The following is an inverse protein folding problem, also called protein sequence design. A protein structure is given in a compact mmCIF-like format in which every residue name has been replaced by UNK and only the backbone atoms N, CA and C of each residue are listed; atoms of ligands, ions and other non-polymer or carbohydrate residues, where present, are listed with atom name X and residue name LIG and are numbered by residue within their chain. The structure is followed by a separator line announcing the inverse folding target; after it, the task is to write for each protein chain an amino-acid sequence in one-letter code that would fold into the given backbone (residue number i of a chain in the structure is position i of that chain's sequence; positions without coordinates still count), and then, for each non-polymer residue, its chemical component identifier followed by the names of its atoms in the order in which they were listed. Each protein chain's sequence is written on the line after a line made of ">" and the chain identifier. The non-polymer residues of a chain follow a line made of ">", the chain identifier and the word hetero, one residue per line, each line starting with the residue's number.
data_IF_557250008859
#
_entry.id   IF_557250008859
#
_cell.length_a   1.000
_cell.length_b   1.000
_cell.length_c   1.000
_cell.angle_alpha   90.00
_cell.angle_beta   90.00
_cell.angle_gamma   90.00
#
_symmetry.space_group_name_H-M   'P 1'
#
loop_
_entity.id
_entity.type
_entity.pdbx_description
1 polymer ?
#
# COMPACT_ATOMS: atom_id res chain seq x y z
N UNK A 1 -18.73 -11.21 0.84
CA UNK A 1 -17.51 -10.17 1.02
C UNK A 1 -17.83 -9.13 1.52
N UNK A 2 -17.17 -8.93 3.09
CA UNK A 2 -17.09 -7.63 4.17
C UNK A 2 -15.65 -7.11 3.90
N UNK A 3 -15.99 -5.92 4.92
CA UNK A 3 -14.30 -5.81 5.11
C UNK A 3 -13.30 -6.53 6.27
N UNK A 4 -13.95 -7.50 6.85
CA UNK A 4 -13.19 -8.19 7.72
C UNK A 4 -12.87 -9.44 6.97
N UNK A 5 -13.63 -9.92 5.65
CA UNK A 5 -13.11 -11.09 5.17
C UNK A 5 -11.92 -10.41 3.78
N UNK A 6 -11.88 -8.73 3.69
CA UNK A 6 -10.83 -8.74 2.94
C UNK A 6 -9.75 -8.53 3.20
N UNK A 7 -9.66 -7.99 4.60
CA UNK A 7 -8.63 -8.03 5.25
C UNK A 7 -7.74 -9.44 5.46
N UNK A 8 -8.98 -10.34 5.87
CA UNK A 8 -8.19 -12.22 6.03
C UNK A 8 -7.89 -12.01 4.90
N UNK A 9 -8.32 -12.38 3.97
CA UNK A 9 -7.22 -12.51 2.53
C UNK A 9 -6.06 -11.75 2.03
N UNK A 10 -6.09 -10.22 2.27
CA UNK A 10 -4.49 -9.76 2.45
C UNK A 10 -3.90 -10.44 3.36
N UNK A 11 -4.21 -10.79 5.04
CA UNK A 11 -3.25 -11.06 5.19
C UNK A 11 -2.76 -12.78 5.48
N UNK A 12 -3.78 -13.16 5.06
CA UNK A 12 -3.44 -14.89 4.50
C UNK A 12 -2.45 -14.58 3.01
N UNK A 13 -2.45 -14.08 2.25
CA UNK A 13 -1.98 -13.82 1.18
C UNK A 13 -0.49 -13.13 1.40
N UNK A 14 0.10 -12.47 2.08
CA UNK A 14 1.19 -11.75 3.14
C UNK A 14 1.50 -12.61 3.62
N UNK A 15 1.13 -13.72 4.85
CA UNK A 15 1.72 -14.51 5.26
C UNK A 15 2.08 -15.92 4.43
N UNK A 16 1.22 -16.23 3.57
CA UNK A 16 1.56 -17.38 2.75
C UNK A 16 2.67 -17.44 1.90
N UNK A 17 2.71 -16.00 1.43
CA UNK A 17 4.38 -15.59 0.86
C UNK A 17 5.39 -15.10 1.48
N UNK A 18 5.21 -14.75 2.51
CA UNK A 18 6.62 -14.91 3.26
C UNK A 18 6.84 -13.23 2.85
N UNK A 19 6.01 -12.24 2.67
CA UNK A 19 6.00 -10.96 2.25
C UNK A 19 6.80 -10.54 0.83
N UNK A 20 7.06 -11.70 0.01
CA UNK A 20 7.39 -12.23 -1.53
C UNK A 20 5.73 -11.71 -2.10
N UNK A 21 5.67 -9.95 -2.44
CA UNK A 21 4.82 -9.63 -3.22
C UNK A 21 4.38 -9.94 -4.85
N UNK A 22 5.30 -10.11 -5.45
CA UNK A 22 4.95 -10.92 -6.78
C UNK A 22 3.84 -11.78 -6.34
N UNK A 23 4.25 -12.80 -5.77
CA UNK A 23 3.69 -14.48 -5.43
C UNK A 23 2.39 -13.61 -4.14
N UNK A 24 3.08 -12.85 -3.59
CA UNK A 24 1.36 -12.55 -3.35
C UNK A 24 0.15 -11.75 -3.83
N UNK A 25 0.48 -11.13 -4.78
CA UNK A 25 -0.69 -10.98 -5.87
C UNK A 25 -1.03 -11.93 -6.77
N UNK A 26 -0.11 -13.40 -7.27
CA UNK A 26 -0.65 -14.93 -7.50
C UNK A 26 -1.34 -15.43 -6.28
N UNK A 27 -0.99 -15.38 -5.42
CA UNK A 27 -1.87 -16.22 -4.34
C UNK A 27 -3.37 -15.48 -3.95
N UNK A 28 -3.25 -14.37 -4.36
CA UNK A 28 -4.58 -13.44 -4.02
C UNK A 28 -5.50 -13.60 -5.05
N UNK A 29 -5.01 -13.39 -6.70
CA UNK A 29 -5.63 -13.79 -7.03
C UNK A 29 -6.46 -15.11 -7.67
N UNK A 30 -5.29 -16.31 -6.72
CA UNK A 30 -5.85 -17.83 -6.61
C UNK A 30 -7.03 -17.73 -5.83
N UNK A 31 -7.35 -16.75 -4.67
CA UNK A 31 -8.11 -16.83 -3.80
C UNK A 31 -9.41 -16.20 -4.38
N UNK A 32 -9.48 -15.09 -4.88
CA UNK A 32 -10.31 -14.34 -5.50
C UNK A 32 -11.14 -15.27 -6.42
N UNK A 33 -10.46 -15.90 -7.55
CA UNK A 33 -10.43 -17.02 -8.49
C UNK A 33 -11.89 -17.94 -8.23
N UNK A 34 -11.46 -18.35 -6.46
CA UNK A 34 -12.49 -19.59 -6.01
C UNK A 34 -13.89 -18.82 -5.42
N UNK A 35 -14.29 -17.34 -4.97
CA UNK A 35 -15.16 -16.57 -5.51
C UNK A 35 -16.53 -16.44 -6.09
N UNK A 36 -17.36 -16.10 -5.44
CA UNK A 36 -18.27 -15.57 -6.48
C UNK A 36 -18.24 -14.17 -7.15
N UNK A 37 -18.60 -13.87 -8.13
CA UNK A 37 -18.31 -12.54 -9.45
C UNK A 37 -19.29 -11.70 -7.84
N UNK A 38 -19.61 -11.67 -7.38
CA UNK A 38 -20.70 -10.55 -6.35
C UNK A 38 -19.44 -10.00 -5.61
N UNK A 39 -18.81 -11.05 -4.68
CA UNK A 39 -17.76 -11.47 -3.74
C UNK A 39 -16.38 -10.78 -4.38
N UNK A 40 -15.95 -10.96 -5.62
CA UNK A 40 -14.88 -10.03 -6.14
C UNK A 40 -15.37 -8.68 -6.66
N UNK A 41 -16.67 -8.48 -7.02
CA UNK A 41 -16.78 -7.22 -6.77
C UNK A 41 -17.30 -6.15 -5.94
N UNK A 42 -17.64 -7.12 -4.78
CA UNK A 42 -17.23 -6.34 -3.48
C UNK A 42 -15.92 -6.11 -2.75
N UNK A 43 -15.16 -7.17 -3.38
CA UNK A 43 -13.68 -7.15 -2.68
C UNK A 43 -13.01 -5.73 -3.45
N UNK A 44 -13.63 -5.46 -4.63
CA UNK A 44 -12.91 -4.38 -5.74
C UNK A 44 -13.46 -2.95 -4.95
N UNK A 45 -14.46 -2.86 -4.67
CA UNK A 45 -15.17 -1.73 -4.01
C UNK A 45 -14.52 -1.19 -2.39
N UNK A 46 -14.19 -2.50 -1.68
CA UNK A 46 -13.56 -2.40 -0.22
C UNK A 46 -12.27 -1.70 -0.49
N UNK A 47 -11.19 -2.24 -1.74
CA UNK A 47 -10.18 -2.17 -2.21
C UNK A 47 -9.72 -0.65 -2.31
N UNK A 48 -10.83 0.09 -3.29
CA UNK A 48 -11.08 1.14 -3.68
C UNK A 48 -11.02 2.10 -2.68
N UNK A 49 -12.12 1.75 -1.73
CA UNK A 49 -12.48 2.46 -0.38
C UNK A 49 -11.05 2.82 0.26
N UNK A 50 -10.48 1.61 0.89
CA UNK A 50 -9.21 1.90 1.43
C UNK A 50 -7.82 2.75 0.62
N UNK A 51 -7.96 2.31 -0.68
CA UNK A 51 -7.02 2.68 -1.26
C UNK A 51 -7.28 4.31 -1.55
N UNK A 52 -8.28 4.97 -1.82
CA UNK A 52 -8.55 6.64 -1.80
C UNK A 52 -8.48 6.83 -0.49
N UNK A 53 -8.84 6.25 0.67
CA UNK A 53 -8.67 6.99 2.03
C UNK A 53 -7.62 7.45 2.34
N UNK A 54 -6.13 6.54 1.91
CA UNK A 54 -4.93 6.94 2.08
C UNK A 54 -4.39 7.63 1.16
N UNK A 55 -5.40 8.55 -0.05
CA UNK A 55 -5.18 9.95 -0.49
C UNK A 55 -5.01 11.04 0.18
N UNK A 56 -4.26 11.09 1.08
CA UNK A 56 -3.76 12.11 1.57
C UNK A 56 -2.15 12.95 1.97
N UNK A 57 -2.37 14.23 1.57
CA UNK A 57 -0.57 14.86 2.15
C UNK A 57 0.19 14.12 2.94
N UNK A 58 0.26 13.62 4.16
CA UNK A 58 0.92 13.09 4.66
C UNK A 58 1.24 12.06 4.61
N UNK A 59 0.54 11.11 4.01
CA UNK A 59 0.79 9.51 3.58
C UNK A 59 1.54 9.96 2.07
N UNK A 60 1.65 11.02 0.88
CA UNK A 60 2.60 11.41 0.10
C UNK A 60 4.01 11.93 1.27
N UNK A 61 4.01 12.83 1.91
CA UNK A 61 4.77 13.06 2.54
C UNK A 61 5.88 11.93 3.24
N UNK A 62 4.95 10.43 3.62
CA UNK A 62 5.62 9.53 3.87
C UNK A 62 6.07 8.86 3.07
N UNK A 63 5.37 8.74 1.81
CA UNK A 63 5.89 7.72 0.32
C UNK A 63 6.64 8.38 -0.12
N UNK A 64 7.01 10.05 -0.01
CA UNK A 64 8.22 10.09 -0.41
C UNK A 64 9.69 9.87 0.33
N UNK A 65 9.53 9.97 1.63
CA UNK A 65 10.69 9.71 2.01
C UNK A 65 10.90 8.39 1.89
N UNK A 66 9.74 7.37 1.94
CA UNK A 66 10.33 5.92 1.76
C UNK A 66 10.50 5.57 0.29
N UNK A 67 10.23 6.43 -0.55
CA UNK A 67 10.67 6.31 -1.58
C UNK A 67 12.20 7.10 -2.47
N UNK A 68 13.17 7.39 -1.38
CA UNK A 68 14.50 8.31 -1.79
C UNK A 68 13.59 9.85 -2.09
N UNK A 69 13.14 10.16 -1.87
CA UNK A 69 12.05 11.33 -2.78
C UNK A 69 12.01 11.34 -4.19
N UNK A 70 11.82 10.24 -4.65
CA UNK A 70 11.80 10.28 -6.21
C UNK A 70 10.16 9.69 -6.15
N UNK A 71 9.17 10.42 -5.79
CA UNK A 71 7.60 9.46 -5.92
C UNK A 71 6.78 10.25 -7.48
N UNK A 72 6.58 9.49 -7.67
CA UNK A 72 5.68 9.93 -8.82
C UNK A 72 4.01 9.82 -8.47
N UNK A 73 3.33 10.04 -9.62
CA UNK A 73 1.93 10.32 -9.38
C UNK A 73 1.49 8.78 -9.55
N UNK A 74 2.03 7.86 -9.90
CA UNK A 74 1.77 6.42 -10.40
C UNK A 74 2.57 5.63 -9.38
N UNK A 75 4.43 5.98 -8.53
CA UNK A 75 4.40 5.62 -7.87
C UNK A 75 3.89 5.77 -6.62
N UNK A 76 2.81 6.84 -6.22
CA UNK A 76 2.14 7.22 -5.18
C UNK A 76 1.29 6.23 -5.22
N UNK A 77 0.06 5.58 -6.18
CA UNK A 77 -0.77 4.95 -6.38
C UNK A 77 -0.34 2.99 -5.99
N UNK A 78 1.27 3.35 -6.28
CA UNK A 78 1.32 1.79 -6.04
C UNK A 78 2.06 1.38 -4.84
N UNK A 79 2.67 3.25 -3.94
CA UNK A 79 2.94 3.03 -2.67
C UNK A 79 1.38 2.89 -1.63
N UNK A 80 0.19 3.28 -2.24
CA UNK A 80 -0.98 3.00 -1.44
C UNK A 80 -1.37 1.24 -1.95
N UNK A 81 -0.87 0.33 -2.94
CA UNK A 81 -1.08 -0.76 -3.28
C UNK A 81 -0.10 -1.25 -1.94
N UNK A 82 0.52 -1.10 -2.22
CA UNK A 82 2.14 -1.53 -0.81
C UNK A 82 1.45 -1.26 0.21
N UNK A 83 0.97 -0.18 0.83
CA UNK A 83 0.41 0.20 2.15
C UNK A 83 -0.83 -0.88 3.02
N UNK A 84 -1.72 -1.31 1.73
CA UNK A 84 -2.84 -2.25 1.63
C UNK A 84 -2.36 -3.35 2.08
N UNK A 85 -1.34 -3.89 1.36
CA UNK A 85 -0.53 -5.26 1.27
C UNK A 85 -0.30 -5.50 2.34
N UNK A 86 0.71 -4.35 3.20
CA UNK A 86 0.83 -4.73 4.66
C UNK A 86 0.22 -5.12 5.98
N UNK A 87 -0.98 -5.30 5.17
CA UNK A 87 -2.30 -5.81 5.94
C UNK A 87 -3.26 -4.50 7.41
N UNK A 88 -4.29 -5.36 7.90
CA UNK A 88 -4.52 -4.59 8.08
C UNK A 88 -4.35 -3.23 9.43
N UNK A 89 -3.50 -3.90 10.29
CA UNK A 89 -3.06 -3.30 11.45
C UNK A 89 -2.24 -2.41 11.50
N UNK A 90 -0.98 -2.48 10.38
CA UNK A 90 -0.10 -1.63 9.76
C UNK A 90 -0.93 -0.91 9.19
N UNK A 91 -1.66 -0.81 7.74
CA UNK A 91 -2.79 0.08 7.38
C UNK A 91 -3.08 1.15 8.29
N UNK A 92 -3.85 0.50 8.94
CA UNK A 92 -4.89 1.17 10.08
C UNK A 92 -4.05 2.15 11.04
N UNK A 93 -2.58 1.73 11.51
CA UNK A 93 -2.22 2.12 12.49
C UNK A 93 -1.23 3.26 11.31
N UNK A 94 -0.71 3.06 10.28
CA UNK A 94 -0.20 4.56 9.51
C UNK A 94 -1.26 5.47 9.50
N UNK A 95 -2.10 5.20 9.13
CA UNK A 95 -3.22 6.25 9.10
C UNK A 95 -3.59 6.91 10.54
N UNK A 96 -3.07 6.90 11.26
CA UNK A 96 -2.99 7.27 12.94
C UNK A 96 -1.38 7.53 13.33
N UNK A 97 -0.51 7.06 13.10
CA UNK A 97 0.79 7.49 13.58
C UNK A 97 1.67 6.31 12.67
N UNK A 98 2.95 6.92 11.82
CA UNK A 98 3.39 6.38 10.70
C UNK A 98 4.70 5.67 11.73
N UNK A 99 4.80 6.06 12.37
CA UNK A 99 6.50 5.39 13.54
C UNK A 99 6.07 4.07 13.67
N UNK A 100 4.77 3.18 13.34
CA UNK A 100 4.72 1.62 13.14
C UNK A 100 5.74 1.42 11.65
N UNK A 101 5.57 2.24 10.72
CA UNK A 101 6.70 1.64 9.55
C UNK A 101 7.99 1.69 10.06
N UNK A 102 8.34 2.29 11.26
CA UNK A 102 9.80 2.23 11.42
C UNK A 102 9.90 0.62 11.96
N UNK A 103 8.98 -0.15 12.00
CA UNK A 103 9.21 -1.41 13.72
C UNK A 103 8.96 -2.65 12.45
N UNK A 104 7.35 -2.26 11.59
CA UNK A 104 7.19 -3.12 11.08
C UNK A 104 6.97 -3.05 9.35
N UNK A 105 6.83 -1.85 8.80
CA UNK A 105 7.17 -1.93 7.28
C UNK A 105 8.13 -3.38 6.58
N UNK A 106 7.18 -4.07 6.01
CA UNK A 106 8.30 -4.92 4.97
C UNK A 106 9.47 -4.58 4.00
N UNK A 107 9.96 -5.14 3.67
CA UNK A 107 11.28 -4.95 2.65
C UNK A 107 10.69 -4.36 1.05
N UNK A 108 11.50 -3.48 0.60
CA UNK A 108 11.04 -2.79 -0.49
C UNK A 108 10.94 -3.92 -1.20
N UNK A 109 10.98 -3.84 -3.18
CA UNK A 109 10.31 -4.53 -4.06
C UNK A 109 11.24 -4.05 -4.45
N UNK A 110 12.81 -4.38 -5.22
CA UNK A 110 13.78 -3.92 -5.84
C UNK A 110 14.06 -2.52 -5.65
N UNK A 111 14.05 -2.02 -4.15
CA UNK A 111 14.56 -0.71 -3.59
C UNK A 111 13.32 0.39 -3.30
N UNK A 112 12.41 0.02 -4.09
CA UNK A 112 10.86 0.84 -3.88
C UNK A 112 9.60 0.25 -3.03
N UNK A 113 8.84 0.89 -2.04
CA UNK A 113 7.53 0.81 -1.69
C UNK A 113 6.60 0.87 -2.27
N UNK A 114 6.71 0.43 -3.28
CA UNK A 114 5.34 0.22 -4.31
C UNK A 114 5.15 -1.23 -4.93
N UNK A 115 3.93 -1.12 -5.06
CA UNK A 115 3.55 -2.67 -5.55
C UNK A 115 2.13 -2.66 -6.68
N UNK A 116 2.58 -2.36 -7.39
CA UNK A 116 1.26 -2.22 -8.73
C UNK A 116 0.80 -3.68 -9.07
N UNK A 117 1.03 -4.47 -9.04
CA UNK A 117 0.37 -5.76 -9.04
C UNK A 117 -0.85 -6.00 -8.21
N UNK A 118 -1.09 -5.04 -6.75
CA UNK A 118 -1.98 -5.90 -6.04
C UNK A 118 -3.23 -4.65 -6.70
N UNK A 119 -2.86 -3.45 -7.19
CA UNK A 119 -4.14 -3.02 -7.60
C UNK A 119 -4.87 -3.75 -9.11
N UNK A 120 -4.60 -4.67 -9.72
CA UNK A 120 -5.05 -4.93 -10.46
C UNK A 120 -5.62 -6.44 -10.26
N UNK A 121 -5.32 -6.72 -8.56
CA UNK A 121 -5.86 -8.27 -8.84
C UNK A 121 -7.06 -8.68 -8.50
N UNK A 122 -8.01 -7.87 -7.85
CA UNK A 122 -9.76 -7.90 -8.02
C UNK A 122 -10.20 -7.85 -9.63
N UNK A 123 -9.32 -6.52 -10.41
CA UNK A 123 -9.67 -6.15 -11.74
C UNK A 123 -9.97 -7.12 -12.71
N UNK A 124 -8.63 -8.02 -12.39
CA UNK A 124 -8.19 -9.35 -13.22
C UNK A 124 -9.37 -10.36 -12.92
N UNK A 125 -9.73 -11.06 -11.96
CA UNK A 125 -10.10 -11.91 -11.53
C UNK A 125 -11.89 -11.12 -12.09
N UNK A 126 -12.43 -10.16 -12.26
CA UNK A 126 -13.37 -9.68 -12.57
C UNK A 126 -13.60 -9.46 -14.14
N UNK A 127 -12.48 -9.44 -14.52
CA UNK A 127 -12.68 -9.13 -16.24
C UNK A 127 -12.32 -10.78 -17.01
N UNK A 128 -11.68 -11.52 -16.20
CA UNK A 128 -11.70 -13.21 -16.69
C UNK A 128 -13.40 -13.93 -15.98
N UNK A 129 -13.51 -13.73 -15.39
CA UNK A 129 -15.38 -13.74 -15.15
C UNK A 129 -16.52 -13.65 -16.08
N UNK A 130 -16.19 -11.55 -16.70
CA UNK A 130 -17.11 -11.45 -17.42
C UNK A 130 -16.40 -10.58 -18.37
N UNK A 131 -15.40 -10.96 -18.76
CA UNK A 131 -15.15 -10.36 -20.01
C UNK A 131 -14.93 -9.18 -20.52
N UNK A 132 -15.44 -7.82 -19.09
CA UNK A 132 -15.22 -6.90 -19.06
C UNK A 132 -14.65 -6.13 -17.54
N UNK A 133 -13.75 -5.81 -17.26
CA UNK A 133 -13.22 -5.14 -16.48
C UNK A 133 -13.70 -4.24 -15.73
N UNK A 134 -14.28 -3.21 -16.52
CA UNK A 134 -15.12 -2.10 -16.06
C UNK A 134 -16.01 -2.62 -14.49
N UNK A 135 -16.12 -3.77 -15.40
CA UNK A 135 -17.13 -4.51 -13.65
C UNK A 135 -16.91 -4.66 -12.59
N UNK A 136 -15.26 -4.56 -12.39
CA UNK A 136 -14.21 -4.25 -11.25
C UNK A 136 -14.78 -2.84 -11.00
N UNK A 137 -15.44 -1.74 -11.19
CA UNK A 137 -15.89 -0.76 -10.50
C UNK A 137 -16.86 -0.32 -9.97
N UNK A 138 -16.74 -0.88 -8.78
CA UNK A 138 -18.07 -1.04 -7.86
C UNK A 138 -18.36 0.47 -7.07
N UNK A 139 -19.59 0.64 -6.44
CA UNK A 139 -19.94 1.63 -5.67
C UNK A 139 -20.55 0.88 -4.33
N UNK A 140 -20.03 0.75 -3.10
CA UNK A 140 -20.41 0.34 -2.16
C UNK A 140 -22.17 0.69 -1.77
N UNK A 141 -22.53 -0.14 -0.71
CA UNK A 141 -23.21 0.47 0.10
C UNK A 141 -23.37 1.63 1.12
N UNK A 142 -24.13 2.50 0.86
CA UNK A 142 -23.59 3.60 2.04
C UNK A 142 -23.32 3.01 3.63
N UNK A 143 -24.20 2.19 3.89
CA UNK A 143 -23.57 1.34 5.42
C UNK A 143 -22.52 0.63 5.40
N UNK A 144 -21.72 0.04 4.76
CA UNK A 144 -20.55 -1.10 4.48
C UNK A 144 -19.66 0.37 4.00
N UNK A 145 -19.73 1.67 3.50
CA UNK A 145 -18.88 2.45 3.00
C UNK A 145 -18.69 3.22 4.44
N UNK A 146 -19.48 3.70 5.09
CA UNK A 146 -19.62 4.37 6.62
C UNK A 146 -18.50 3.33 7.30
N UNK A 147 -18.81 2.37 7.39
CA UNK A 147 -18.74 1.19 8.28
C UNK A 147 -17.17 0.85 7.74
N UNK A 148 -16.20 1.15 6.62
CA UNK A 148 -15.18 1.29 6.33
C UNK A 148 -14.47 2.52 7.12
N UNK A 149 -15.31 3.74 6.34
CA UNK A 149 -14.29 4.88 6.51
C UNK A 149 -14.31 5.04 8.25
N UNK A 150 -15.16 4.78 8.94
CA UNK A 150 -15.48 4.99 10.36
C UNK A 150 -14.42 3.95 11.65
N UNK A 151 -13.57 2.80 10.39
CA UNK A 151 -12.47 2.60 11.04
C UNK A 151 -11.47 3.17 10.78
N UNK A 152 -11.25 4.17 10.03
CA UNK A 152 -9.76 4.62 10.49
C UNK A 152 -10.06 6.22 11.03
N UNK A 153 -8.83 6.10 11.86
CA UNK A 153 -8.51 6.84 12.70
C UNK A 153 -7.32 7.59 12.22
N UNK A 154 -7.73 8.79 11.64
CA UNK A 154 -6.79 9.44 11.40
C UNK A 154 -6.27 10.75 12.27
N UNK A 155 -4.77 10.24 12.00
CA UNK A 155 -3.27 11.40 13.00
C UNK A 155 -3.56 12.26 12.61
N UNK A 156 -2.93 13.72 13.35
CA UNK A 156 -3.15 15.23 12.88
C UNK A 156 -2.04 15.61 11.97
N UNK A 157 -1.25 14.55 11.51
CA UNK A 157 -0.73 14.69 10.52
C UNK A 157 -1.25 14.65 9.17
N UNK A 158 -1.96 14.06 9.17
CA UNK A 158 -2.66 13.44 7.57
C UNK A 158 -3.22 14.06 6.49
N UNK A 159 -3.46 15.27 6.81
CA UNK A 159 -4.21 16.37 6.00
C UNK A 159 -2.39 17.79 5.91
N UNK A 160 -1.76 17.02 6.15
CA UNK A 160 -0.12 17.95 6.66
C UNK A 160 0.21 17.64 5.18
N UNK A 161 1.36 18.36 4.35
CA UNK A 161 2.49 18.06 3.82
C UNK A 161 3.68 18.65 4.31
N UNK A 162 4.23 17.50 5.02
CA UNK A 162 5.49 17.60 5.46
C UNK A 162 6.52 17.24 4.88
N UNK A 163 7.37 18.39 5.23
CA UNK A 163 9.01 18.34 4.83
C UNK A 163 9.72 17.36 5.86
N UNK A 164 11.22 16.67 5.59
CA UNK A 164 11.36 15.75 6.11
C UNK A 164 12.12 16.89 7.77
N UNK A 165 12.19 17.46 7.28
CA UNK A 165 12.72 18.01 9.22
C UNK A 165 11.47 18.69 9.84
N UNK A 166 9.88 18.39 9.54
CA UNK A 166 9.09 18.47 10.01
C UNK A 166 7.98 16.64 10.47
N UNK A 167 9.00 15.81 9.76
CA UNK A 167 8.98 14.34 9.62
C UNK A 167 10.21 13.66 10.84
N UNK A 168 11.13 14.25 11.27
CA UNK A 168 11.95 14.46 11.67
C UNK A 168 11.33 14.84 13.40
N UNK A 169 11.21 15.74 13.84
CA UNK A 169 10.65 16.00 14.49
C UNK A 169 9.34 15.39 15.05
N UNK A 170 8.28 15.38 14.30
CA UNK A 170 7.04 14.75 14.74
C UNK A 170 6.88 13.04 14.79
N UNK A 171 7.85 12.81 13.84
CA UNK A 171 7.67 11.21 13.73
C UNK A 171 9.62 10.68 13.48
N UNK A 172 10.18 10.58 14.92
CA UNK A 172 11.79 10.19 14.56
C UNK A 172 12.12 9.33 14.77
N UNK A 173 11.45 8.27 14.96
CA UNK A 173 12.00 6.82 14.46
C UNK A 173 11.94 6.34 13.06
N UNK A 174 10.49 6.98 12.69
CA UNK A 174 10.39 6.38 11.21
C UNK A 174 11.34 7.54 10.13
N UNK A 175 11.50 8.70 10.52
CA UNK A 175 11.96 9.60 9.82
C UNK A 175 13.80 9.02 9.52
N UNK A 176 14.11 8.08 10.90
CA UNK A 176 15.53 7.82 11.08
C UNK A 176 15.77 6.79 10.68
N UNK A 177 15.01 5.33 10.43
CA UNK A 177 15.11 4.59 9.46
C UNK A 177 15.02 5.20 8.18
N UNK A 178 14.29 5.62 7.61
CA UNK A 178 14.07 6.14 5.94
C UNK A 178 15.33 6.82 5.62
N UNK A 179 15.52 7.97 6.21
CA UNK A 179 16.77 8.68 6.21
C UNK A 179 18.21 7.80 5.81
N UNK A 180 18.10 6.82 6.73
CA UNK A 180 19.53 6.06 6.57
C UNK A 180 19.28 5.05 5.43
N UNK A 181 17.89 4.55 5.19
CA UNK A 181 18.11 3.67 4.13
C UNK A 181 18.03 4.31 2.75
N UNK A 182 17.86 5.81 2.43
CA UNK A 182 17.79 6.66 1.50
C UNK A 182 19.34 7.10 1.21
N UNK A 183 20.25 7.26 2.33
CA UNK A 183 21.69 7.32 2.29
C UNK A 183 22.27 6.27 2.15
N UNK A 184 22.04 4.90 2.21
CA UNK A 184 22.46 3.93 1.29
C UNK A 184 22.56 3.49 0.22
N UNK A 185 20.91 3.85 -0.49
CA UNK A 185 20.73 3.40 -1.78
C UNK A 185 21.39 4.63 -2.44
N UNK A 186 21.68 6.16 -2.17
CA UNK A 186 22.49 6.65 -2.79
C UNK A 186 24.23 6.85 -2.62
N UNK A 187 24.51 5.87 -1.66
CA UNK A 187 25.79 5.35 -1.88
C UNK A 187 25.61 3.88 -2.98
N UNK A 188 25.33 3.44 -2.87
CA UNK A 188 25.36 2.05 -3.67
C UNK A 188 24.87 2.64 -5.04
N UNK A 189 24.52 4.07 -5.59
CA UNK A 189 24.00 4.22 -6.97
C UNK A 189 25.40 4.76 -7.26
N UNK A 190 26.04 5.70 -6.30
CA UNK A 190 27.58 6.23 -6.42
C UNK A 190 28.45 5.26 -6.58
N UNK A 191 28.17 4.23 -6.71
CA UNK A 191 29.64 3.46 -6.42
C UNK A 191 29.42 2.54 -7.71
N UNK A 192 28.15 1.75 -8.05
CA UNK A 192 27.74 1.60 -9.11
C UNK A 192 28.10 2.32 -10.54
N UNK A 193 27.72 3.46 -10.39
CA UNK A 193 28.27 4.59 -11.46
C UNK A 193 30.04 5.05 -11.41
N UNK A 194 30.82 4.53 -10.45
CA UNK A 194 31.94 4.22 -10.72
C UNK A 194 32.47 3.40 -11.20
N UNK A 195 32.23 1.84 -11.24
CA UNK A 195 32.70 0.46 -11.70
C UNK A 195 32.17 0.99 -13.28
N UNK A 196 31.26 1.76 -13.89
CA UNK A 196 30.98 1.64 -15.80
C UNK A 196 32.29 2.99 -16.40
N UNK A 197 32.79 3.61 -15.36
CA UNK A 197 33.70 4.86 -15.60
C UNK A 197 35.49 3.85 -15.95
N UNK A 198 35.54 3.38 -16.10
CA UNK A 198 37.11 2.33 -16.55
C UNK A 198 37.04 1.70 -17.49
#
# INVERSE_FOLDING_TARGET
>A
MNKEKFWELIDESREACKDNMKDMAKYLEERLSSLSLAEDKTFCGIYDTYHRAANKPGIISIAHLMNHEMLTDDGFTDFRNWLIAQGKEIYLETMRNPEILAEKAGEPIEGWYEFELLGYAGMRIVEQKTGDYRQSIVHLPEDELKGILDEIEYGEYIDKDLSIEELKDAFPKFAERFIAENEEYDLEGKLAAMDWGM
#
